data_IF_219107263731
#
_entry.id   IF_219107263731
#
_cell.length_a   1.000
_cell.length_b   1.000
_cell.length_c   1.000
_cell.angle_alpha   90.00
_cell.angle_beta   90.00
_cell.angle_gamma   90.00
#
_symmetry.space_group_name_H-M   'P 1'
#
loop_
_entity.id
_entity.type
_entity.pdbx_description
1 polymer ?
#
# COMPACT_ATOMS: atom_id res chain seq x y z
N UNK A 1 -16.50 -25.21 -16.14
CA UNK A 1 -15.72 -25.12 -14.89
C UNK A 1 -14.60 -25.06 -15.14
N UNK A 2 -13.75 -25.20 -16.20
CA UNK A 2 -12.25 -24.38 -16.46
C UNK A 2 -12.06 -22.89 -16.16
N UNK A 3 -13.23 -21.91 -16.73
CA UNK A 3 -12.62 -20.79 -16.93
C UNK A 3 -12.96 -20.22 -15.48
N UNK A 4 -13.97 -20.51 -14.42
CA UNK A 4 -14.32 -19.87 -13.78
C UNK A 4 -13.05 -19.97 -12.36
N UNK A 5 -12.54 -20.95 -12.54
CA UNK A 5 -11.61 -21.80 -11.62
C UNK A 5 -9.75 -20.74 -12.30
N UNK A 6 -9.91 -20.76 -13.15
CA UNK A 6 -8.83 -19.52 -13.85
C UNK A 6 -9.05 -18.22 -13.34
N UNK A 7 -10.30 -17.70 -13.34
CA UNK A 7 -10.29 -16.21 -12.77
C UNK A 7 -10.38 -16.31 -11.24
N UNK A 8 -11.14 -17.01 -10.85
CA UNK A 8 -10.75 -17.06 -9.23
C UNK A 8 -9.07 -17.16 -8.86
N UNK A 9 -8.32 -17.79 -9.31
CA UNK A 9 -6.78 -17.86 -9.12
C UNK A 9 -6.09 -17.07 -9.75
N UNK A 10 -6.52 -16.58 -10.84
CA UNK A 10 -6.05 -15.17 -11.09
C UNK A 10 -6.18 -13.97 -9.95
N UNK A 11 -7.48 -13.68 -9.55
CA UNK A 11 -7.91 -12.82 -8.92
C UNK A 11 -7.10 -12.61 -7.37
N UNK A 12 -6.97 -14.53 -7.32
CA UNK A 12 -6.42 -14.37 -5.97
C UNK A 12 -4.60 -14.22 -5.94
N UNK A 13 -4.25 -14.19 -6.87
CA UNK A 13 -3.08 -13.89 -7.18
C UNK A 13 -2.93 -12.49 -7.10
N UNK A 14 -3.29 -11.37 -7.84
CA UNK A 14 -3.83 -9.98 -8.22
C UNK A 14 -4.25 -9.80 -6.48
N UNK A 15 -4.69 -9.75 -5.95
CA UNK A 15 -5.14 -9.29 -4.41
C UNK A 15 -3.82 -9.68 -4.00
N UNK A 16 -2.94 -10.74 -3.51
CA UNK A 16 -1.96 -11.33 -2.56
C UNK A 16 -0.75 -10.39 -3.47
N UNK A 17 -0.38 -9.97 -4.63
CA UNK A 17 0.42 -9.39 -5.37
C UNK A 17 0.04 -7.62 -4.73
N UNK A 18 -1.21 -7.14 -4.50
CA UNK A 18 -1.60 -5.89 -4.07
C UNK A 18 -1.51 -5.82 -3.12
N UNK A 19 -1.74 -6.52 -2.40
CA UNK A 19 -1.85 -6.67 -0.49
C UNK A 19 0.20 -6.25 -0.24
N UNK A 20 0.76 -7.14 -1.44
CA UNK A 20 2.54 -7.19 -0.85
C UNK A 20 2.75 -5.86 -0.94
N UNK A 21 2.39 -4.83 -2.22
CA UNK A 21 2.81 -3.77 -2.54
C UNK A 21 2.39 -2.69 -1.58
N UNK A 22 0.86 -3.04 -0.51
CA UNK A 22 0.76 -2.06 0.18
C UNK A 22 0.92 -2.09 1.33
N UNK A 23 1.80 -3.38 2.35
CA UNK A 23 2.89 -3.73 3.17
C UNK A 23 4.08 -3.02 2.95
N UNK A 24 4.89 -2.96 1.67
CA UNK A 24 6.33 -2.67 1.48
C UNK A 24 5.73 -0.90 1.32
N UNK A 25 4.54 -0.55 0.63
CA UNK A 25 4.70 0.68 0.62
C UNK A 25 4.56 1.65 2.70
N UNK A 26 3.77 0.79 3.44
CA UNK A 26 3.67 1.54 4.57
C UNK A 26 5.32 0.94 5.27
N UNK A 27 5.46 0.16 5.20
CA UNK A 27 7.27 -0.41 5.62
C UNK A 27 8.04 1.03 5.38
N UNK A 28 8.32 1.01 4.18
CA UNK A 28 8.90 1.92 3.60
C UNK A 28 8.86 3.47 4.11
N UNK A 29 7.58 3.81 3.61
CA UNK A 29 7.02 5.12 4.58
C UNK A 29 7.28 5.14 5.98
N UNK A 30 7.59 4.26 7.19
CA UNK A 30 7.33 4.12 8.09
C UNK A 30 8.97 4.04 8.27
N UNK A 31 10.06 3.41 7.52
CA UNK A 31 11.76 4.21 7.67
C UNK A 31 11.43 5.24 7.23
N UNK A 32 11.02 5.83 6.37
CA UNK A 32 11.35 6.98 5.76
C UNK A 32 11.28 7.99 7.16
N UNK A 33 9.90 8.11 7.70
CA UNK A 33 9.44 8.67 8.79
C UNK A 33 10.49 8.82 10.02
N UNK A 34 10.99 7.10 9.88
CA UNK A 34 11.96 6.80 11.52
C UNK A 34 13.62 7.44 11.18
N UNK A 35 14.17 7.28 9.45
CA UNK A 35 15.48 8.22 9.03
C UNK A 35 15.04 9.51 9.02
N UNK A 36 13.97 10.51 8.87
CA UNK A 36 13.66 11.84 9.07
C UNK A 36 13.40 12.28 10.84
N UNK A 37 13.66 10.98 11.79
CA UNK A 37 13.72 11.72 13.11
C UNK A 37 11.93 12.07 13.63
N UNK A 38 10.76 11.62 13.00
CA UNK A 38 9.35 11.70 12.95
C UNK A 38 9.09 10.04 13.31
N UNK A 39 7.98 9.93 14.11
CA UNK A 39 7.36 9.14 14.26
C UNK A 39 6.71 8.30 13.61
N UNK A 40 7.54 6.60 13.10
CA UNK A 40 7.28 6.03 12.11
C UNK A 40 5.84 5.64 11.85
N UNK A 41 4.84 5.56 12.91
CA UNK A 41 3.59 5.14 12.80
C UNK A 41 2.57 6.28 12.83
N UNK A 42 3.24 7.53 12.09
CA UNK A 42 2.37 9.04 11.76
C UNK A 42 1.90 8.21 10.10
N UNK A 43 2.47 7.31 9.27
CA UNK A 43 1.88 6.92 8.19
C UNK A 43 0.40 6.38 8.26
N UNK A 44 -0.16 6.26 9.61
CA UNK A 44 -1.52 5.30 9.90
C UNK A 44 -2.72 6.90 9.87
N UNK A 45 -1.38 8.08 9.84
CA UNK A 45 -2.32 9.25 10.41
C UNK A 45 -3.15 10.02 8.68
N UNK A 46 -4.25 10.30 8.73
CA UNK A 46 -5.11 10.83 7.11
C UNK A 46 -4.21 11.90 6.54
N UNK A 47 -3.60 12.67 7.53
CA UNK A 47 -2.87 14.17 7.02
C UNK A 47 -1.61 13.62 6.53
N UNK A 48 -0.94 11.99 6.61
CA UNK A 48 0.37 11.70 5.51
C UNK A 48 -0.28 11.31 4.57
N UNK A 49 -1.60 11.52 3.90
CA UNK A 49 -1.93 11.06 2.76
C UNK A 49 -2.53 12.06 1.40
N UNK A 50 -3.08 13.05 2.49
CA UNK A 50 -3.60 14.00 2.13
C UNK A 50 -2.85 15.12 0.69
N UNK A 51 -1.52 15.19 1.01
CA UNK A 51 -0.36 15.86 -0.05
C UNK A 51 -0.38 15.33 -1.23
N UNK A 52 -0.61 13.63 -1.15
CA UNK A 52 -1.37 13.14 -2.31
C UNK A 52 -2.21 13.47 -3.77
N UNK A 53 -3.10 14.17 -2.63
CA UNK A 53 -3.98 14.94 -3.60
C UNK A 53 -4.26 16.23 -4.34
N UNK A 54 -2.94 16.46 -3.62
CA UNK A 54 -2.59 17.97 -3.65
C UNK A 54 -2.11 17.90 -5.01
N UNK A 55 -1.19 16.64 -5.43
CA UNK A 55 -0.32 16.41 -6.64
C UNK A 55 -1.38 16.49 -7.82
N UNK A 56 -2.35 16.13 -7.95
CA UNK A 56 -3.36 16.25 -8.84
C UNK A 56 -3.96 17.64 -9.57
N UNK A 57 -4.14 18.31 -8.22
CA UNK A 57 -4.19 20.35 -8.52
C UNK A 57 -3.03 20.66 -9.34
#
# INVERSE_FOLDING_TARGET
>A
MLKTDAIKRFGARLLIGAGICIILLILGTMIGFAIGGSNPFAVFLPSTWTHIGKFLE
#
